data_IF_935272974872
#
_entry.id   IF_935272974872
#
_cell.length_a   1.000
_cell.length_b   1.000
_cell.length_c   1.000
_cell.angle_alpha   90.00
_cell.angle_beta   90.00
_cell.angle_gamma   90.00
#
_symmetry.space_group_name_H-M   'P 1'
#
loop_
_entity.id
_entity.type
_entity.pdbx_description
1 polymer ?
#
# COMPACT_ATOMS: atom_id res chain seq x y z
N UNK A 1 21.81 19.68 10.91
CA UNK A 1 20.90 20.07 9.98
C UNK A 1 20.90 19.99 8.74
N UNK A 2 19.63 19.34 7.96
CA UNK A 2 19.73 19.21 6.68
C UNK A 2 18.92 19.74 5.99
N UNK A 3 19.03 20.09 4.79
CA UNK A 3 17.69 20.64 3.76
C UNK A 3 16.81 19.64 3.64
N UNK A 4 15.18 19.76 3.90
CA UNK A 4 14.27 18.56 3.80
C UNK A 4 13.13 18.92 2.73
N UNK A 5 12.98 18.29 1.80
CA UNK A 5 11.59 18.40 1.22
C UNK A 5 10.40 17.63 2.02
N UNK A 6 9.53 18.22 2.35
CA UNK A 6 8.56 16.96 2.48
C UNK A 6 7.42 16.84 1.77
N UNK A 7 7.13 15.73 1.43
CA UNK A 7 5.85 15.54 1.03
C UNK A 7 4.67 16.05 1.36
N UNK A 8 3.56 17.10 1.14
CA UNK A 8 2.96 17.11 2.09
C UNK A 8 1.78 17.05 0.80
N UNK A 9 0.40 16.03 1.71
CA UNK A 9 -0.26 15.30 0.99
C UNK A 9 -1.73 16.37 1.81
N UNK A 10 -1.97 17.22 1.81
CA UNK A 10 -2.82 17.92 2.25
C UNK A 10 -3.37 16.91 3.82
N UNK A 11 -2.73 15.89 4.11
CA UNK A 11 -3.30 15.36 5.48
C UNK A 11 -2.39 15.71 6.69
N UNK A 12 -3.42 15.98 7.87
CA UNK A 12 -2.97 16.07 8.85
C UNK A 12 -1.29 15.29 9.60
N UNK A 13 -0.56 14.02 9.13
CA UNK A 13 0.35 13.23 9.21
C UNK A 13 1.03 14.10 8.52
N UNK A 14 1.58 14.52 7.02
CA UNK A 14 1.99 15.11 6.47
C UNK A 14 2.24 16.63 7.30
N UNK A 15 1.75 17.30 7.04
CA UNK A 15 1.38 18.30 8.18
C UNK A 15 2.51 18.92 9.23
N UNK A 16 1.85 17.61 10.29
CA UNK A 16 2.41 17.76 11.81
C UNK A 16 4.02 17.26 11.07
N UNK A 17 4.31 16.03 10.45
CA UNK A 17 5.83 15.85 9.76
C UNK A 17 6.44 17.16 9.61
N UNK A 18 5.98 18.14 8.55
CA UNK A 18 6.77 19.09 8.18
C UNK A 18 6.72 20.37 9.69
N UNK A 19 5.98 20.53 10.55
CA UNK A 19 5.99 20.85 11.78
C UNK A 19 6.77 20.75 12.97
N UNK A 20 6.84 19.26 12.68
CA UNK A 20 8.02 18.72 13.93
C UNK A 20 9.63 18.89 13.30
N UNK A 21 9.72 18.77 11.91
CA UNK A 21 11.29 18.88 11.22
C UNK A 21 11.40 20.75 11.25
N UNK A 22 10.54 21.24 11.27
CA UNK A 22 10.91 22.86 11.09
C UNK A 22 11.20 23.41 12.73
N UNK A 23 10.31 22.43 13.92
CA UNK A 23 11.03 22.59 15.02
C UNK A 23 12.06 22.28 15.55
N UNK A 24 13.04 21.25 15.02
CA UNK A 24 14.20 20.71 14.98
C UNK A 24 15.09 21.58 14.39
N UNK A 25 14.60 22.29 13.60
CA UNK A 25 15.67 23.27 12.99
C UNK A 25 16.05 22.89 11.93
N UNK A 26 15.74 22.03 10.70
CA UNK A 26 15.72 21.38 9.11
C UNK A 26 15.33 23.10 8.84
N UNK A 27 16.02 23.58 7.46
CA UNK A 27 15.82 23.88 6.41
C UNK A 27 14.58 23.34 5.42
N UNK A 28 13.54 23.33 5.77
CA UNK A 28 12.34 22.78 5.31
C UNK A 28 11.68 23.52 4.00
N UNK A 29 11.57 23.03 3.09
CA UNK A 29 10.63 23.05 2.16
C UNK A 29 9.30 21.58 1.86
N UNK A 30 8.47 22.58 0.92
CA UNK A 30 7.22 21.44 1.27
C UNK A 30 6.97 21.40 -0.49
N UNK A 31 6.45 20.17 -0.53
CA UNK A 31 5.94 20.05 -2.22
C UNK A 31 5.02 19.04 -2.47
N UNK A 32 3.56 19.17 -3.05
CA UNK A 32 2.75 18.61 -3.23
C UNK A 32 3.02 17.71 -4.52
N UNK A 33 3.02 16.49 -5.01
CA UNK A 33 3.03 15.88 -6.05
C UNK A 33 1.70 15.44 -6.52
N UNK A 34 1.74 15.84 -7.84
CA UNK A 34 0.07 15.85 -8.29
C UNK A 34 0.49 14.52 -9.10
N UNK A 35 -0.67 13.46 -8.77
CA UNK A 35 0.01 11.81 -9.47
C UNK A 35 -1.24 11.68 -10.45
N UNK A 36 -2.60 12.54 -10.44
CA UNK A 36 -3.57 12.33 -11.29
C UNK A 36 -4.40 13.84 -11.58
N UNK A 37 -4.77 13.98 -13.02
CA UNK A 37 -5.55 14.69 -13.50
C UNK A 37 -7.36 14.12 -13.79
N UNK A 38 -8.33 14.85 -13.85
CA UNK A 38 -9.33 14.53 -13.81
C UNK A 38 -9.13 14.46 -16.15
N UNK A 39 -9.09 13.75 -16.58
CA UNK A 39 -9.15 13.73 -18.20
C UNK A 39 -10.33 14.17 -18.47
N UNK A 40 -10.51 14.60 -19.56
CA UNK A 40 -12.21 14.52 -20.02
C UNK A 40 -12.53 13.67 -20.16
N UNK A 41 -13.87 13.45 -20.36
CA UNK A 41 -14.40 12.51 -20.12
C UNK A 41 -14.32 10.77 -19.05
N UNK A 42 -14.56 11.79 -17.86
CA UNK A 42 -14.52 10.77 -16.70
C UNK A 42 -15.46 10.96 -16.44
N UNK A 43 -17.07 10.90 -16.01
CA UNK A 43 -17.81 11.04 -15.58
C UNK A 43 -18.12 11.03 -14.34
N UNK A 44 -16.99 11.41 -13.61
CA UNK A 44 -17.64 11.83 -11.77
C UNK A 44 -17.80 12.77 -11.33
N UNK A 45 -19.15 13.04 -11.40
CA UNK A 45 -20.38 14.59 -10.83
C UNK A 45 -19.16 14.70 -9.35
N UNK A 46 -18.82 15.52 -8.84
CA UNK A 46 -17.53 15.83 -7.61
C UNK A 46 -16.41 16.85 -8.29
N UNK A 47 -16.07 17.37 -7.03
CA UNK A 47 -14.87 18.39 -7.34
C UNK A 47 -14.09 17.16 -6.91
N UNK A 48 -12.63 17.67 -7.67
CA UNK A 48 -11.57 16.98 -8.20
C UNK A 48 -10.58 16.69 -6.77
N UNK A 49 -10.66 15.45 -6.18
CA UNK A 49 -10.39 15.37 -5.31
C UNK A 49 -8.55 16.37 -4.44
N UNK A 50 -7.85 16.07 -5.53
CA UNK A 50 -6.50 16.51 -5.40
C UNK A 50 -6.22 18.03 -5.37
N UNK A 51 -7.62 18.72 -5.51
CA UNK A 51 -7.57 20.21 -5.75
C UNK A 51 -7.60 21.00 -4.45
N UNK A 52 -8.33 20.31 -3.20
CA UNK A 52 -8.69 20.11 -1.62
C UNK A 52 -7.63 19.88 -1.84
N UNK A 53 -6.59 18.67 -1.77
CA UNK A 53 -5.69 18.16 -1.80
C UNK A 53 -4.19 19.33 -1.54
N UNK A 54 -4.42 19.83 -2.59
CA UNK A 54 -3.21 20.96 -3.04
C UNK A 54 -3.62 22.07 -2.04
N UNK A 55 -5.04 23.09 -2.16
CA UNK A 55 -5.21 23.98 -1.11
C UNK A 55 -5.34 23.58 0.68
N UNK A 56 -5.26 22.64 0.79
CA UNK A 56 -5.03 22.28 2.07
C UNK A 56 -3.34 22.29 2.39
N UNK A 57 -3.00 21.57 1.57
CA UNK A 57 -1.48 21.81 1.62
C UNK A 57 -0.37 22.57 1.51
N UNK A 58 -1.10 23.64 0.62
CA UNK A 58 -0.50 24.71 0.53
C UNK A 58 -0.85 25.70 1.61
N UNK A 59 -2.24 25.92 2.33
CA UNK A 59 -2.52 26.52 3.49
C UNK A 59 -1.77 26.04 4.60
N UNK A 60 -1.22 24.97 4.99
CA UNK A 60 -0.22 24.27 6.04
C UNK A 60 0.87 24.91 5.44
N UNK A 61 1.26 24.82 4.10
CA UNK A 61 2.57 25.43 4.03
C UNK A 61 2.77 26.82 4.33
N UNK A 62 1.84 27.83 4.16
CA UNK A 62 1.59 29.36 4.30
C UNK A 62 1.76 29.14 6.05
N UNK A 63 0.86 28.70 6.62
CA UNK A 63 0.87 28.82 8.33
C UNK A 63 2.25 28.66 8.64
N UNK A 64 2.76 27.73 8.19
CA UNK A 64 4.12 27.28 9.05
C UNK A 64 5.29 27.93 8.23
N UNK A 65 5.09 29.07 6.99
CA UNK A 65 5.82 29.31 6.27
C UNK A 65 7.25 29.05 5.67
N UNK A 66 6.60 27.86 4.84
CA UNK A 66 7.34 27.24 4.31
C UNK A 66 7.08 27.50 3.06
N UNK A 67 8.25 27.53 1.57
CA UNK A 67 8.35 27.45 0.24
C UNK A 67 7.89 26.01 0.18
N UNK A 68 6.79 26.57 -0.70
CA UNK A 68 5.69 25.12 -1.18
C UNK A 68 5.55 25.51 -2.84
N UNK A 69 5.29 24.02 -3.58
CA UNK A 69 5.01 24.12 -4.86
C UNK A 69 4.32 22.80 -4.87
N UNK A 70 3.73 22.95 -6.07
CA UNK A 70 3.37 21.76 -6.79
C UNK A 70 4.54 20.72 -7.99
N UNK A 71 4.48 19.61 -7.49
CA UNK A 71 5.52 18.76 -8.94
C UNK A 71 4.66 17.64 -9.50
N UNK A 72 4.69 18.09 -10.84
CA UNK A 72 3.65 17.10 -11.69
C UNK A 72 4.29 16.14 -12.06
N UNK A 73 3.69 14.73 -11.83
CA UNK A 73 4.59 13.47 -11.67
C UNK A 73 3.43 12.40 -12.16
N UNK A 74 2.11 13.20 -12.76
CA UNK A 74 0.78 12.30 -13.33
C UNK A 74 1.51 11.74 -14.87
N UNK A 75 2.27 11.73 -15.24
CA UNK A 75 3.04 10.87 -16.41
C UNK A 75 3.62 9.67 -15.87
N UNK A 76 4.92 9.90 -14.97
CA UNK A 76 5.54 8.79 -14.21
C UNK A 76 4.27 7.99 -13.38
N UNK A 77 2.97 8.91 -12.50
CA UNK A 77 2.49 7.83 -12.21
C UNK A 77 1.52 6.82 -13.35
N UNK A 78 1.49 7.15 -14.19
CA UNK A 78 0.67 6.71 -15.21
C UNK A 78 1.20 5.15 -15.25
N UNK A 79 2.57 5.96 -16.56
CA UNK A 79 3.95 4.58 -16.64
C UNK A 79 3.57 3.56 -15.85
N UNK A 80 4.33 4.30 -14.02
CA UNK A 80 4.19 2.73 -13.34
C UNK A 80 3.25 2.38 -12.49
N UNK A 81 2.30 3.06 -12.18
CA UNK A 81 1.52 2.85 -11.02
C UNK A 81 -0.07 1.79 -11.26
N UNK A 82 0.13 2.62 -12.08
CA UNK A 82 -1.43 2.82 -12.90
C UNK A 82 -1.05 1.13 -14.33
N UNK A 83 -0.19 1.14 -14.58
CA UNK A 83 0.31 0.12 -16.10
C UNK A 83 0.28 -0.99 -14.85
N UNK A 84 1.27 -0.78 -13.70
CA UNK A 84 1.14 -2.04 -12.90
C UNK A 84 0.21 -2.74 -12.33
N UNK A 85 -0.93 -1.83 -12.20
CA UNK A 85 -2.19 -2.14 -11.45
C UNK A 85 -2.84 -2.75 -12.45
N UNK A 86 -3.02 -2.44 -13.95
CA UNK A 86 -4.03 -2.40 -14.52
C UNK A 86 -3.75 -3.72 -15.57
N UNK A 87 -2.13 -4.13 -15.92
CA UNK A 87 -1.72 -5.26 -16.08
C UNK A 87 -1.33 -6.35 -15.11
N UNK A 88 -1.72 -6.05 -13.77
CA UNK A 88 -1.88 -7.06 -12.58
C UNK A 88 -3.12 -7.76 -12.83
N UNK A 89 -3.90 -7.08 -12.99
CA UNK A 89 -5.65 -7.30 -13.22
C UNK A 89 -6.06 -8.34 -14.50
N UNK A 90 -5.54 -7.75 -15.53
CA UNK A 90 -5.28 -8.72 -16.44
C UNK A 90 -4.61 -9.89 -16.65
N UNK A 91 -3.60 -9.81 -15.88
CA UNK A 91 -3.01 -11.65 -15.38
C UNK A 91 -4.13 -12.51 -14.59
N UNK A 92 -5.38 -11.50 -14.19
CA UNK A 92 -5.52 -12.60 -12.78
C UNK A 92 -5.16 -12.59 -10.86
N UNK A 93 -3.94 -11.05 -11.18
CA UNK A 93 -3.25 -11.31 -10.11
C UNK A 93 -4.00 -9.99 -9.45
N UNK A 94 -3.74 -9.90 -8.18
CA UNK A 94 -4.51 -8.35 -7.01
C UNK A 94 -3.37 -7.64 -6.91
N UNK A 95 -2.63 -6.89 -7.36
CA UNK A 95 -1.37 -6.03 -7.40
C UNK A 95 -1.87 -5.41 -5.70
N UNK A 96 -0.60 -4.64 -5.53
CA UNK A 96 -1.20 -3.19 -4.20
C UNK A 96 -0.07 -1.85 -4.82
N UNK A 97 -1.28 -1.03 -5.60
CA UNK A 97 -0.57 -0.24 -6.21
C UNK A 97 0.08 1.21 -4.87
N UNK A 98 -0.34 0.55 -3.48
CA UNK A 98 0.21 1.78 -2.80
C UNK A 98 1.78 1.60 -2.03
N UNK A 99 1.97 0.01 -2.16
CA UNK A 99 3.19 -0.11 -2.24
C UNK A 99 4.19 0.41 -3.54
N UNK A 100 3.78 0.05 -4.40
CA UNK A 100 4.71 0.24 -5.43
C UNK A 100 4.31 1.80 -5.79
N UNK A 101 3.53 2.70 -5.29
CA UNK A 101 3.42 4.33 -5.10
C UNK A 101 4.82 4.57 -4.25
N UNK A 102 4.59 3.70 -3.09
CA UNK A 102 5.53 3.99 -2.27
C UNK A 102 7.35 4.22 -2.67
N UNK A 103 7.77 2.20 -2.95
CA UNK A 103 8.86 2.54 -3.50
C UNK A 103 9.40 3.25 -5.08
N UNK A 104 8.33 3.27 -6.42
CA UNK A 104 8.73 4.08 -7.19
C UNK A 104 8.28 5.71 -7.27
N UNK A 105 7.67 5.95 -7.06
CA UNK A 105 6.84 7.56 -7.03
C UNK A 105 7.40 8.13 -5.62
N UNK A 106 7.44 7.96 -4.25
CA UNK A 106 7.55 8.68 -3.26
C UNK A 106 8.98 8.78 -3.38
N UNK A 107 9.78 7.73 -2.98
CA UNK A 107 10.81 7.36 -2.58
C UNK A 107 11.56 6.49 -4.30
N UNK A 108 10.68 6.86 -5.35
CA UNK A 108 11.64 6.60 -6.24
C UNK A 108 11.66 8.60 -7.37
N UNK A 109 10.80 8.66 -8.21
CA UNK A 109 10.55 9.78 -8.67
C UNK A 109 10.58 11.40 -7.85
N UNK A 110 9.85 11.50 -6.72
CA UNK A 110 9.71 12.54 -5.96
C UNK A 110 11.21 12.52 -5.12
N UNK A 111 11.96 11.64 -5.16
CA UNK A 111 13.29 11.34 -3.91
C UNK A 111 14.45 11.72 -5.65
N UNK A 112 14.56 11.04 -6.14
CA UNK A 112 15.56 11.78 -7.18
C UNK A 112 15.42 13.08 -7.39
N UNK A 113 14.15 13.88 -7.85
CA UNK A 113 14.01 15.04 -7.89
C UNK A 113 14.29 15.76 -6.85
N UNK A 114 13.82 15.89 -5.65
CA UNK A 114 14.70 16.21 -4.77
C UNK A 114 16.54 16.02 -4.48
N UNK A 115 17.04 15.35 -4.67
CA UNK A 115 18.29 15.24 -4.56
C UNK A 115 19.23 16.06 -5.85
N UNK A 116 18.05 15.90 -7.16
CA UNK A 116 18.64 17.04 -8.05
C UNK A 116 18.55 18.19 -7.59
N UNK A 117 17.61 18.47 -7.11
CA UNK A 117 17.69 19.88 -6.72
C UNK A 117 18.40 20.36 -5.37
N UNK A 118 19.59 19.73 -5.00
CA UNK A 118 20.14 19.50 -3.75
C UNK A 118 19.35 19.15 -2.70
N UNK A 119 18.46 18.94 -1.98
CA UNK A 119 17.89 18.82 -1.00
C UNK A 119 18.65 17.35 -0.19
N UNK A 120 19.16 17.34 0.91
CA UNK A 120 20.04 16.00 1.77
C UNK A 120 18.60 15.02 1.65
N UNK A 121 17.29 14.94 1.75
CA UNK A 121 16.08 14.05 2.38
C UNK A 121 15.46 14.69 1.77
N UNK A 122 14.19 13.42 1.66
CA UNK A 122 12.77 13.74 1.86
C UNK A 122 12.58 13.07 3.10
N UNK A 123 11.34 13.82 3.40
CA UNK A 123 10.08 13.38 4.17
C UNK A 123 8.75 13.43 3.69
N UNK A 124 8.14 12.44 4.95
CA UNK A 124 6.37 11.79 4.53
C UNK A 124 5.94 11.68 5.94
N UNK A 125 4.78 11.89 5.92
CA UNK A 125 3.53 11.30 6.89
C UNK A 125 3.46 10.08 7.12
N UNK A 126 4.31 9.45 7.13
CA UNK A 126 4.47 7.63 7.28
C UNK A 126 4.62 7.39 8.66
N UNK A 127 3.66 6.38 9.07
CA UNK A 127 3.93 6.02 10.47
C UNK A 127 4.80 4.83 10.63
N UNK A 128 6.05 5.25 10.69
CA UNK A 128 7.21 3.94 10.38
C UNK A 128 8.35 4.79 10.87
N UNK A 129 8.90 3.79 11.21
CA UNK A 129 10.70 3.96 12.01
C UNK A 129 11.46 3.97 11.35
N UNK A 130 12.72 4.92 11.27
CA UNK A 130 14.42 4.67 10.89
C UNK A 130 15.26 4.40 12.08
N UNK A 131 16.09 3.49 12.12
CA UNK A 131 17.37 3.66 13.20
C UNK A 131 18.77 3.38 12.96
N UNK A 132 19.51 4.37 12.46
CA UNK A 132 20.66 4.10 11.81
C UNK A 132 22.07 2.92 12.72
N UNK A 133 22.35 2.56 12.09
CA UNK A 133 22.94 1.44 12.47
C UNK A 133 23.96 1.97 12.63
N UNK A 134 25.54 1.39 13.12
CA UNK A 134 26.87 1.50 13.84
C UNK A 134 27.69 1.51 11.98
N UNK A 135 27.52 0.56 11.26
CA UNK A 135 27.81 0.78 9.50
C UNK A 135 27.39 1.96 8.64
N UNK A 136 26.68 2.42 9.03
CA UNK A 136 25.97 3.52 8.39
C UNK A 136 24.53 2.89 7.40
N UNK A 137 24.25 1.75 7.73
CA UNK A 137 23.49 1.48 6.98
C UNK A 137 21.69 1.56 7.86
N UNK A 138 20.78 1.74 7.54
CA UNK A 138 19.56 2.18 8.24
C UNK A 138 18.64 1.00 8.30
N UNK A 139 17.85 0.66 9.29
CA UNK A 139 16.83 -0.13 9.71
C UNK A 139 15.44 0.64 9.28
N UNK A 140 14.58 -0.10 8.73
CA UNK A 140 13.11 0.43 8.91
C UNK A 140 12.28 -0.34 9.87
N UNK A 141 11.35 0.74 10.51
CA UNK A 141 10.54 -0.19 11.73
C UNK A 141 10.00 0.40 11.99
N UNK A 142 8.60 -0.82 12.38
CA UNK A 142 6.60 -0.97 12.76
C UNK A 142 6.85 0.69 13.60
N UNK A 143 6.39 1.66 12.91
CA UNK A 143 5.53 2.69 13.63
C UNK A 143 5.12 2.60 15.33
N UNK A 144 5.24 3.39 16.11
CA UNK A 144 5.13 3.31 17.40
C UNK A 144 3.55 2.88 17.83
N UNK A 145 2.78 3.39 17.08
CA UNK A 145 1.04 3.28 17.35
C UNK A 145 0.91 2.27 16.54
N UNK A 146 0.42 0.66 16.47
CA UNK A 146 -0.19 -0.62 16.31
C UNK A 146 -0.79 -0.43 15.42
N UNK A 147 -2.03 0.56 15.52
CA UNK A 147 -2.95 0.37 14.97
C UNK A 147 -2.75 1.58 13.76
N UNK A 148 -1.30 2.71 13.56
CA UNK A 148 -1.28 3.37 12.25
C UNK A 148 -0.21 3.06 11.74
N UNK A 149 0.55 1.82 12.60
CA UNK A 149 1.51 1.09 11.30
C UNK A 149 1.74 1.22 10.24
N UNK A 150 2.55 1.44 9.13
CA UNK A 150 2.84 1.42 7.97
C UNK A 150 3.97 1.19 7.43
N UNK A 151 4.59 0.51 7.87
CA UNK A 151 5.82 -0.50 7.44
C UNK A 151 5.35 -0.98 6.31
N UNK A 152 4.49 -1.60 6.12
CA UNK A 152 4.26 -2.72 5.46
C UNK A 152 3.98 -2.23 4.38
N UNK A 153 3.22 -0.90 3.83
CA UNK A 153 3.43 -0.13 2.97
C UNK A 153 5.42 0.30 2.04
N UNK A 154 5.89 -0.03 2.88
CA UNK A 154 7.59 0.30 2.68
C UNK A 154 8.42 -1.22 2.36
N UNK A 155 7.64 -2.18 2.20
CA UNK A 155 8.08 -3.63 2.32
C UNK A 155 8.96 -3.75 1.25
N UNK A 156 8.50 -3.05 0.13
CA UNK A 156 9.58 -2.66 -1.07
C UNK A 156 10.92 -1.86 -1.46
N UNK A 157 10.94 -1.05 -0.44
CA UNK A 157 12.21 -0.28 -0.18
C UNK A 157 13.40 -0.52 -0.39
N UNK A 158 14.57 0.18 -0.38
CA UNK A 158 16.13 -0.37 -1.18
C UNK A 158 16.54 0.12 0.31
N UNK A 159 17.78 0.21 0.39
CA UNK A 159 19.04 0.69 1.46
C UNK A 159 18.84 2.43 0.98
N UNK A 160 19.07 2.64 -0.75
CA UNK A 160 19.83 3.67 -0.51
C UNK A 160 18.23 4.86 -0.75
N UNK A 161 16.98 4.09 -0.82
CA UNK A 161 16.01 5.14 -0.52
C UNK A 161 15.43 5.58 0.60
N UNK A 162 15.43 4.49 1.62
CA UNK A 162 15.82 4.66 3.26
C UNK A 162 16.66 5.45 3.60
N UNK A 163 17.72 5.61 3.04
CA UNK A 163 18.89 5.89 3.87
C UNK A 163 18.75 7.86 3.50
N UNK A 164 17.25 7.86 2.71
CA UNK A 164 17.72 9.24 1.85
C UNK A 164 15.99 9.87 2.61
N UNK A 165 15.23 9.01 3.27
CA UNK A 165 13.92 9.31 3.97
C UNK A 165 14.22 9.65 5.57
N UNK A 166 12.91 10.48 5.75
CA UNK A 166 12.93 10.74 7.45
C UNK A 166 11.35 10.43 7.26
N UNK A 167 11.18 9.44 8.48
CA UNK A 167 9.83 9.15 8.99
C UNK A 167 9.10 10.16 10.15
N UNK A 168 9.06 11.80 10.33
CA UNK A 168 8.79 12.42 11.66
C UNK A 168 8.02 12.04 12.57
N UNK A 169 7.10 11.71 12.37
CA UNK A 169 5.89 11.04 13.00
C UNK A 169 5.84 9.47 13.49
N UNK A 170 6.75 8.66 13.19
CA UNK A 170 6.80 7.08 13.63
C UNK A 170 7.22 6.83 14.97
N UNK A 171 7.49 7.75 15.45
CA UNK A 171 7.32 7.96 17.40
C UNK A 171 6.04 8.10 17.56
N UNK A 172 5.27 8.54 17.29
CA UNK A 172 4.22 9.57 17.49
C UNK A 172 3.21 8.45 17.59
N UNK A 173 2.14 8.58 18.62
CA UNK A 173 0.36 7.94 18.49
C UNK A 173 -0.02 8.61 17.57
N UNK A 174 -1.46 8.36 17.05
CA UNK A 174 -1.90 9.21 16.11
C UNK A 174 -2.93 10.30 16.99
N UNK A 175 -3.20 9.97 18.13
CA UNK A 175 -3.76 10.91 19.14
C UNK A 175 -2.40 12.21 19.11
N UNK A 176 -1.45 11.64 20.04
CA UNK A 176 -0.51 13.00 19.60
C UNK A 176 -0.29 13.76 18.86
N UNK A 177 0.11 13.08 17.37
CA UNK A 177 -0.07 13.67 16.07
C UNK A 177 -1.61 14.96 16.39
N UNK A 178 -2.86 14.21 16.51
CA UNK A 178 -3.76 15.26 16.30
C UNK A 178 -3.78 16.43 17.19
N UNK A 179 -3.65 15.86 18.67
CA UNK A 179 -2.96 16.69 19.63
C UNK A 179 -2.13 17.95 19.30
N UNK A 180 -0.59 17.87 18.37
CA UNK A 180 -0.03 18.75 17.84
C UNK A 180 -0.15 19.10 16.87
N UNK A 181 -1.27 19.06 15.95
CA UNK A 181 -2.00 19.66 14.90
C UNK A 181 -2.86 21.00 15.48
N UNK A 182 -3.48 20.63 16.37
CA UNK A 182 -4.54 21.47 17.06
C UNK A 182 -3.61 21.89 18.05
N UNK A 183 -2.61 22.06 18.43
CA UNK A 183 -1.98 22.77 19.71
C UNK A 183 -1.39 24.09 18.44
N UNK A 184 -0.64 23.83 17.29
CA UNK A 184 -0.07 24.64 16.65
C UNK A 184 -1.38 24.79 15.75
N UNK A 185 -2.55 24.97 15.90
CA UNK A 185 -3.78 25.12 15.19
C UNK A 185 -3.41 25.25 13.45
N UNK A 186 -2.67 24.08 12.86
CA UNK A 186 -3.16 23.87 11.43
C UNK A 186 -4.40 24.00 10.88
N UNK A 187 -4.35 24.32 9.99
CA UNK A 187 -5.09 24.41 9.01
C UNK A 187 -6.35 23.19 8.73
N UNK A 188 -5.44 22.14 8.70
CA UNK A 188 -6.09 20.52 8.19
C UNK A 188 -6.23 20.08 9.63
N UNK A 189 -6.31 20.39 10.90
CA UNK A 189 -5.94 19.69 12.34
C UNK A 189 -7.45 19.12 12.11
N UNK A 190 -8.51 19.25 12.32
CA UNK A 190 -9.69 18.34 11.90
C UNK A 190 -9.77 17.29 10.71
N UNK A 191 -9.10 17.64 9.53
CA UNK A 191 -9.21 16.76 8.55
C UNK A 191 -9.38 15.25 8.87
N UNK A 192 -10.36 14.60 8.48
CA UNK A 192 -10.62 13.04 8.52
C UNK A 192 -9.10 12.29 7.54
N UNK A 193 -8.80 11.17 7.94
CA UNK A 193 -7.78 10.60 7.52
C UNK A 193 -8.26 10.32 6.22
N UNK A 194 -7.34 10.46 4.96
CA UNK A 194 -7.96 9.88 3.72
C UNK A 194 -8.06 8.22 3.73
N UNK A 195 -8.92 7.80 3.26
CA UNK A 195 -9.34 6.37 2.80
C UNK A 195 -9.48 6.05 1.35
N UNK A 196 -8.87 4.83 0.73
CA UNK A 196 -8.88 4.33 -0.54
C UNK A 196 -7.43 4.75 -0.83
N UNK A 197 -7.35 3.61 -1.86
CA UNK A 197 -6.15 4.18 -3.06
C UNK A 197 -5.90 5.81 -3.21
N UNK A 198 -4.64 5.78 -2.99
CA UNK A 198 -4.13 7.38 -3.38
C UNK A 198 -4.31 7.93 -4.42
N UNK A 199 -4.81 7.21 -5.82
CA UNK A 199 -5.20 8.13 -6.97
C UNK A 199 -6.50 8.52 -7.39
N UNK A 200 -7.51 7.14 -6.77
CA UNK A 200 -8.58 6.51 -7.11
C UNK A 200 -9.40 7.42 -6.00
N UNK A 201 -9.08 8.17 -4.95
CA UNK A 201 -9.96 8.33 -3.92
C UNK A 201 -11.30 7.72 -3.27
N UNK A 202 -12.55 8.13 -3.28
CA UNK A 202 -13.12 7.06 -3.18
C UNK A 202 -14.18 6.40 -4.14
N UNK A 203 -12.91 6.17 -5.64
CA UNK A 203 -13.78 5.48 -6.79
C UNK A 203 -13.64 4.35 -6.10
N UNK A 204 -14.30 3.33 -6.58
CA UNK A 204 -13.90 1.52 -6.27
C UNK A 204 -13.28 1.09 -7.64
N UNK A 205 -12.31 0.45 -7.31
CA UNK A 205 -11.19 -0.05 -8.36
C UNK A 205 -11.60 -0.97 -9.39
N UNK A 206 -12.79 -1.63 -9.35
CA UNK A 206 -13.82 -2.22 -10.22
C UNK A 206 -13.81 -1.49 -11.36
N UNK A 207 -14.76 -0.08 -10.65
CA UNK A 207 -15.27 1.02 -11.85
C UNK A 207 -14.14 1.41 -12.55
N UNK A 208 -13.08 1.80 -11.95
CA UNK A 208 -11.46 1.82 -12.55
C UNK A 208 -11.29 0.96 -13.83
N UNK A 209 -11.18 0.03 -13.59
CA UNK A 209 -10.73 -1.28 -14.15
C UNK A 209 -11.95 -1.75 -15.19
N UNK A 210 -13.01 -1.02 -15.07
CA UNK A 210 -13.96 -1.15 -16.47
C UNK A 210 -13.16 -0.69 -17.55
N UNK A 211 -12.84 0.60 -17.54
CA UNK A 211 -12.55 1.14 -18.52
C UNK A 211 -11.02 0.83 -19.12
N UNK A 212 -10.14 0.31 -18.71
CA UNK A 212 -8.84 -0.62 -19.25
C UNK A 212 -8.89 -1.95 -19.17
N UNK A 213 -9.96 -2.72 -18.96
CA UNK A 213 -9.98 -4.38 -18.98
C UNK A 213 -11.46 -4.36 -19.71
N UNK A 214 -11.99 -4.73 -20.77
CA UNK A 214 -13.26 -5.43 -21.01
C UNK A 214 -13.95 -6.48 -20.20
N UNK A 215 -15.47 -6.58 -20.21
CA UNK A 215 -15.41 -8.05 -19.07
C UNK A 215 -15.57 -8.80 -20.15
N UNK A 216 -15.24 -10.10 -19.22
CA UNK A 216 -15.48 -11.54 -20.04
C UNK A 216 -16.63 -12.37 -19.17
N UNK A 217 -17.69 -12.22 -19.41
CA UNK A 217 -18.45 -13.03 -18.66
C UNK A 217 -18.30 -14.58 -18.53
N UNK A 218 -18.48 -14.95 -17.25
CA UNK A 218 -18.29 -16.79 -16.95
C UNK A 218 -19.08 -17.45 -16.08
N UNK A 219 -19.11 -18.31 -15.54
CA UNK A 219 -20.00 -19.13 -14.74
C UNK A 219 -19.68 -18.96 -13.40
N UNK A 220 -20.30 -19.01 -12.44
CA UNK A 220 -19.81 -19.11 -11.07
C UNK A 220 -20.74 -20.20 -10.69
N UNK A 221 -19.63 -20.95 -9.74
CA UNK A 221 -19.64 -22.56 -9.63
C UNK A 221 -19.57 -22.78 -7.77
N UNK A 222 -20.21 -23.65 -7.03
CA UNK A 222 -19.61 -23.63 -5.64
C UNK A 222 -19.19 -24.36 -5.61
N UNK A 223 -18.86 -25.11 -4.31
CA UNK A 223 -17.74 -25.70 -3.78
C UNK A 223 -18.40 -27.32 -4.71
N UNK A 224 -19.52 -27.70 -4.59
CA UNK A 224 -20.06 -28.80 -5.42
C UNK A 224 -19.89 -28.14 -7.12
N UNK A 225 -19.43 -27.93 -7.82
CA UNK A 225 -19.14 -27.64 -8.72
C UNK A 225 -20.53 -27.07 -9.79
N UNK A 226 -21.73 -26.75 -8.94
CA UNK A 226 -22.79 -26.35 -9.51
C UNK A 226 -22.91 -24.99 -9.58
N UNK A 227 -23.32 -24.48 -11.41
CA UNK A 227 -23.46 -23.16 -11.59
C UNK A 227 -24.70 -22.56 -10.86
N UNK A 228 -24.25 -21.68 -9.97
CA UNK A 228 -25.09 -20.76 -9.28
C UNK A 228 -25.32 -19.17 -9.36
N UNK A 229 -24.49 -19.13 -10.90
CA UNK A 229 -24.47 -17.45 -11.37
C UNK A 229 -23.49 -16.99 -12.62
N UNK A 230 -23.59 -16.11 -12.48
CA UNK A 230 -22.57 -15.47 -14.05
C UNK A 230 -21.38 -14.34 -13.47
N UNK A 231 -20.25 -14.32 -13.63
CA UNK A 231 -19.62 -13.16 -13.08
C UNK A 231 -19.43 -12.66 -14.86
N UNK A 232 -19.04 -10.79 -14.41
CA UNK A 232 -18.84 -10.30 -15.39
C UNK A 232 -17.50 -10.37 -16.03
N UNK A 233 -16.43 -10.68 -15.35
CA UNK A 233 -14.71 -10.86 -15.64
C UNK A 233 -14.23 -11.48 -14.33
N UNK A 234 -13.21 -12.35 -14.66
CA UNK A 234 -12.32 -12.50 -13.29
C UNK A 234 -11.64 -12.03 -12.80
N UNK A 235 -11.01 -10.65 -13.49
CA UNK A 235 -10.34 -9.40 -12.87
C UNK A 235 -10.90 -8.42 -12.22
N UNK A 236 -12.44 -8.51 -11.81
CA UNK A 236 -13.23 -8.05 -11.15
C UNK A 236 -13.33 -8.28 -9.86
N UNK A 237 -12.54 -9.61 -9.19
CA UNK A 237 -12.52 -10.57 -8.15
C UNK A 237 -11.27 -10.13 -7.30
N UNK A 238 -11.09 -10.50 -6.13
CA UNK A 238 -10.21 -10.69 -5.32
C UNK A 238 -10.31 -12.21 -4.70
N UNK A 239 -9.45 -13.52 -4.22
CA UNK A 239 -9.50 -14.32 -3.44
C UNK A 239 -9.91 -14.15 -2.42
N UNK A 240 -10.91 -14.41 -1.21
CA UNK A 240 -11.49 -13.89 0.30
C UNK A 240 -12.49 -12.71 -0.04
N UNK A 241 -13.00 -12.26 -1.42
CA UNK A 241 -13.76 -10.85 -1.32
C UNK A 241 -15.13 -11.65 -0.75
N UNK A 242 -15.92 -11.28 -0.12
CA UNK A 242 -17.39 -11.18 0.28
C UNK A 242 -18.65 -10.75 -0.46
N UNK A 243 -17.96 -9.37 -0.60
CA UNK A 243 -18.82 -8.23 -1.51
C UNK A 243 -19.13 -8.28 -2.68
N UNK A 244 -20.08 -7.57 -3.32
CA UNK A 244 -20.07 -7.55 -5.08
C UNK A 244 -19.97 -8.84 -5.82
N UNK A 245 -20.21 -9.95 -4.74
CA UNK A 245 -19.99 -11.22 -5.97
C UNK A 245 -21.07 -11.44 -6.76
N UNK A 246 -22.76 -11.09 -6.63
CA UNK A 246 -23.70 -10.64 -7.17
C UNK A 246 -24.29 -11.86 -6.67
N UNK A 247 -24.63 -12.58 -5.61
CA UNK A 247 -24.61 -13.68 -4.94
C UNK A 247 -25.78 -13.49 -4.20
N UNK A 248 -27.05 -13.52 -4.04
CA UNK A 248 -27.65 -13.51 -2.72
C UNK A 248 -26.87 -14.60 -1.23
N UNK A 249 -27.38 -14.10 -0.22
CA UNK A 249 -26.70 -15.02 1.14
C UNK A 249 -27.99 -16.23 1.11
N UNK A 250 -27.76 -17.18 1.65
CA UNK A 250 -29.17 -17.89 2.25
C UNK A 250 -29.51 -17.71 3.18
N UNK A 251 -31.05 -18.30 3.60
CA UNK A 251 -31.77 -18.44 4.84
C UNK A 251 -31.18 -18.17 6.15
N UNK A 252 -29.82 -18.60 6.23
CA UNK A 252 -29.32 -18.86 7.40
C UNK A 252 -28.22 -18.02 7.38
N UNK A 253 -28.20 -16.97 6.67
CA UNK A 253 -27.10 -16.24 6.63
C UNK A 253 -25.56 -16.18 6.40
N UNK A 254 -25.68 -17.32 5.53
CA UNK A 254 -24.30 -17.49 4.78
C UNK A 254 -23.96 -16.44 3.95
N UNK A 255 -22.68 -16.17 3.89
CA UNK A 255 -21.84 -15.27 2.68
C UNK A 255 -21.33 -16.10 2.29
N UNK A 256 -21.35 -16.45 0.64
CA UNK A 256 -20.69 -16.54 -0.31
C UNK A 256 -19.15 -15.35 -0.29
N UNK A 257 -17.94 -16.68 -0.17
CA UNK A 257 -16.87 -15.89 -0.47
C UNK A 257 -15.96 -16.45 -2.18
N UNK A 258 -15.28 -15.59 -2.16
CA UNK A 258 -14.37 -15.95 -3.59
C UNK A 258 -12.93 -16.71 -3.16
N UNK A 259 -13.19 -18.49 -3.61
CA UNK A 259 -12.05 -19.24 -3.13
C UNK A 259 -10.93 -19.26 -4.35
N UNK A 260 -11.17 -18.86 -5.57
CA UNK A 260 -10.47 -19.51 -6.53
C UNK A 260 -11.27 -18.99 -8.06
N UNK A 261 -10.62 -18.23 -8.64
CA UNK A 261 -10.05 -17.67 -9.61
C UNK A 261 -9.75 -18.95 -10.84
N UNK A 262 -10.64 -19.60 -11.45
CA UNK A 262 -9.93 -20.17 -12.78
C UNK A 262 -9.85 -19.78 -13.96
N UNK A 263 -9.04 -19.32 -14.99
CA UNK A 263 -8.64 -18.74 -15.79
C UNK A 263 -8.59 -19.23 -17.31
N UNK A 264 -8.09 -20.73 -17.20
CA UNK A 264 -8.18 -21.73 -18.36
C UNK A 264 -9.97 -21.55 -18.73
N UNK A 265 -10.75 -21.89 -18.01
CA UNK A 265 -12.51 -21.85 -18.00
C UNK A 265 -13.00 -21.18 -17.89
N UNK A 266 -12.52 -19.67 -17.32
CA UNK A 266 -13.20 -18.43 -16.73
C UNK A 266 -14.07 -18.67 -16.24
N UNK A 267 -14.03 -19.63 -15.09
CA UNK A 267 -15.38 -19.70 -13.68
C UNK A 267 -14.34 -19.06 -12.63
N UNK A 268 -15.50 -18.57 -11.79
CA UNK A 268 -15.11 -17.96 -10.47
C UNK A 268 -15.73 -19.09 -9.68
N UNK A 269 -14.85 -19.22 -8.72
CA UNK A 269 -15.08 -20.80 -7.59
C UNK A 269 -15.60 -19.57 -5.99
N UNK A 270 -16.97 -20.48 -5.72
CA UNK A 270 -17.31 -19.77 -4.18
C UNK A 270 -17.03 -20.81 -3.60
N UNK A 271 -17.49 -20.35 -2.10
CA UNK A 271 -17.69 -20.82 -1.09
C UNK A 271 -18.67 -20.34 0.15
N UNK A 272 -19.25 -21.30 0.78
CA UNK A 272 -19.60 -20.39 1.94
C UNK A 272 -18.56 -20.23 3.02
N UNK A 273 -18.24 -18.59 3.55
CA UNK A 273 -16.96 -17.95 4.50
C UNK A 273 -17.08 -18.95 5.74
N UNK A 274 -17.11 -20.44 6.11
CA UNK A 274 -16.34 -21.12 6.95
C UNK A 274 -15.13 -21.41 7.21
N UNK A 275 -14.93 -22.00 8.34
CA UNK A 275 -13.50 -22.33 8.58
C UNK A 275 -12.90 -23.82 7.52
N UNK A 276 -13.72 -24.29 6.87
CA UNK A 276 -13.69 -25.64 6.05
C UNK A 276 -13.69 -24.80 4.62
N UNK A 277 -13.81 -23.58 4.54
CA UNK A 277 -13.92 -23.51 2.92
C UNK A 277 -12.82 -23.75 2.20
N UNK A 278 -13.23 -24.84 0.87
CA UNK A 278 -11.82 -24.76 -0.10
C UNK A 278 -11.28 -24.12 -0.38
N UNK A 279 -10.18 -23.60 -0.35
CA UNK A 279 -8.64 -23.03 -1.61
C UNK A 279 -9.44 -21.78 -0.70
N UNK A 280 -10.06 -21.35 0.36
CA UNK A 280 -10.04 -20.34 1.14
C UNK A 280 -8.33 -19.96 2.09
N UNK A 281 -8.20 -20.80 3.06
CA UNK A 281 -7.10 -20.83 4.07
C UNK A 281 -5.74 -21.73 3.47
N UNK A 282 -5.16 -20.91 3.52
CA UNK A 282 -3.17 -22.03 3.32
C UNK A 282 -2.77 -22.08 4.59
N UNK A 283 -1.30 -23.45 4.78
CA UNK A 283 -0.43 -22.37 5.35
C UNK A 283 0.91 -22.22 5.03
N UNK A 284 0.16 -22.45 3.78
CA UNK A 284 1.59 -22.38 2.66
C UNK A 284 1.42 -21.16 1.55
N UNK A 285 2.36 -20.79 1.12
CA UNK A 285 2.23 -19.73 -0.17
C UNK A 285 3.67 -19.82 -0.72
N UNK A 286 3.71 -19.59 -2.21
CA UNK A 286 5.37 -18.99 -2.92
C UNK A 286 5.21 -17.52 -2.90
N UNK A 287 6.41 -17.00 -3.06
CA UNK A 287 6.67 -15.63 -3.11
C UNK A 287 7.95 -15.21 -4.08
N UNK A 288 7.98 -14.50 -4.83
CA UNK A 288 9.31 -14.25 -5.96
C UNK A 288 9.63 -12.77 -5.43
N UNK A 289 10.25 -12.36 -6.46
CA UNK A 289 10.75 -10.89 -6.35
C UNK A 289 11.00 -10.18 -5.34
N UNK A 290 11.98 -10.68 -4.50
CA UNK A 290 12.30 -10.11 -3.52
C UNK A 290 13.08 -8.54 -3.22
N UNK A 291 12.78 -8.09 -2.41
CA UNK A 291 13.11 -6.82 -2.30
C UNK A 291 13.94 -6.39 -0.92
N UNK A 292 15.23 -6.19 -0.52
CA UNK A 292 15.75 -6.18 0.74
C UNK A 292 16.27 -4.89 0.84
N UNK A 293 15.82 -4.34 2.23
CA UNK A 293 16.55 -3.01 2.58
C UNK A 293 17.59 -3.25 3.02
N UNK A 294 17.81 -4.11 4.16
CA UNK A 294 19.60 -4.75 4.35
C UNK A 294 19.63 -6.18 3.51
N UNK A 295 20.56 -6.59 4.49
CA UNK A 295 21.03 -8.16 4.16
C UNK A 295 19.76 -8.68 3.57
N UNK A 296 20.08 -9.69 2.38
CA UNK A 296 18.81 -10.47 2.15
C UNK A 296 18.66 -11.98 3.43
N UNK A 297 17.55 -12.62 3.51
CA UNK A 297 17.47 -13.61 4.13
C UNK A 297 18.11 -14.69 4.03
N UNK A 298 19.16 -15.46 4.52
CA UNK A 298 20.27 -16.14 3.85
C UNK A 298 20.04 -17.64 4.33
N UNK A 299 19.27 -18.03 3.82
CA UNK A 299 18.67 -19.55 3.80
C UNK A 299 17.06 -20.02 4.40
N UNK A 300 17.29 -21.00 5.08
CA UNK A 300 16.50 -21.36 5.72
C UNK A 300 16.18 -20.79 6.88
N UNK A 301 15.11 -20.07 7.26
CA UNK A 301 15.22 -19.57 8.75
C UNK A 301 13.79 -19.27 9.31
N UNK A 302 13.34 -19.21 10.44
CA UNK A 302 12.09 -18.37 11.10
C UNK A 302 12.24 -17.14 10.89
N UNK A 303 11.03 -16.72 10.29
CA UNK A 303 10.62 -15.18 10.15
C UNK A 303 9.44 -15.13 11.04
N UNK A 304 8.77 -13.56 10.81
CA UNK A 304 7.48 -13.11 11.14
C UNK A 304 7.12 -12.55 9.65
N UNK A 305 5.82 -12.88 9.76
CA UNK A 305 5.10 -12.66 7.76
C UNK A 305 3.94 -12.01 8.04
N UNK A 306 4.04 -10.88 7.08
CA UNK A 306 2.64 -9.93 7.06
C UNK A 306 2.07 -10.21 5.99
N UNK A 307 1.25 -10.90 5.95
CA UNK A 307 0.75 -11.21 4.33
C UNK A 307 -0.04 -9.90 3.59
N UNK A 308 -1.14 -8.97 5.18
CA UNK A 308 -1.61 -7.64 4.05
C UNK A 308 -1.49 -6.39 5.43
N UNK A 309 -1.99 -5.40 4.95
CA UNK A 309 -2.26 -4.28 6.18
C UNK A 309 -3.12 -4.70 6.83
N UNK A 310 -2.48 -3.91 8.13
CA UNK A 310 -3.42 -4.48 9.31
C UNK A 310 -3.35 -5.98 9.95
N UNK A 311 -3.04 -6.86 8.83
CA UNK A 311 -3.09 -8.15 10.37
C UNK A 311 -1.69 -7.90 10.97
N UNK A 312 -1.90 -8.84 11.86
CA UNK A 312 -0.44 -9.05 12.87
C UNK A 312 0.34 -10.16 11.76
N UNK A 313 2.00 -9.69 12.10
CA UNK A 313 2.95 -10.48 11.66
C UNK A 313 2.76 -11.75 12.52
N UNK A 314 2.99 -12.86 11.52
CA UNK A 314 2.70 -14.16 12.17
C UNK A 314 3.66 -14.68 11.70
N UNK A 315 4.47 -16.05 13.25
CA UNK A 315 5.66 -16.58 12.52
C UNK A 315 5.01 -17.82 11.27
N UNK A 316 6.46 -17.82 10.76
CA UNK A 316 6.15 -18.47 9.45
C UNK A 316 8.18 -18.90 9.19
N UNK A 317 7.86 -19.54 8.29
CA UNK A 317 9.09 -20.86 8.13
C UNK A 317 9.60 -19.95 6.48
N UNK A 318 10.64 -19.10 6.54
CA UNK A 318 11.47 -18.65 4.96
C UNK A 318 12.14 -19.54 4.12
N UNK A 319 12.11 -20.56 3.32
CA UNK A 319 12.49 -21.45 2.63
C UNK A 319 13.08 -21.26 1.22
N UNK A 320 14.18 -20.84 0.74
CA UNK A 320 14.71 -20.39 -0.57
C UNK A 320 14.59 -21.77 -1.61
N UNK A 321 14.38 -21.62 -2.60
CA UNK A 321 14.19 -22.51 -3.91
C UNK A 321 15.14 -22.34 -4.54
N UNK A 322 15.60 -23.04 -5.16
CA UNK A 322 16.31 -23.71 -6.40
C UNK A 322 16.02 -22.18 -7.80
N UNK A 323 14.92 -22.17 -7.92
CA UNK A 323 14.45 -21.48 -8.85
C UNK A 323 14.06 -20.31 -8.63
N UNK A 324 14.85 -19.48 -7.50
CA UNK A 324 14.78 -18.36 -7.15
C UNK A 324 13.58 -17.65 -6.64
N UNK A 325 12.18 -18.62 -6.10
CA UNK A 325 11.18 -18.39 -5.39
C UNK A 325 11.45 -18.87 -4.07
N UNK A 326 10.59 -18.37 -3.58
CA UNK A 326 10.67 -18.33 -1.68
C UNK A 326 9.11 -19.42 -1.43
N UNK A 327 9.22 -20.63 -0.56
CA UNK A 327 8.35 -21.11 0.31
C UNK A 327 8.23 -20.89 1.46
N UNK A 328 7.16 -20.22 1.57
CA UNK A 328 6.65 -19.61 3.26
C UNK A 328 5.42 -20.41 4.15
N UNK A 329 6.54 -21.27 4.79
CA UNK A 329 5.15 -22.50 5.34
C UNK A 329 4.69 -21.10 6.71
N UNK A 330 3.36 -21.02 7.17
CA UNK A 330 2.94 -20.16 8.22
C UNK A 330 2.77 -21.18 9.17
N UNK A 331 3.02 -20.46 10.10
CA UNK A 331 2.82 -21.23 11.57
C UNK A 331 1.00 -21.97 11.73
N UNK A 332 0.73 -20.55 11.32
CA UNK A 332 -1.13 -20.17 11.35
C UNK A 332 -1.93 -20.05 9.97
N UNK A 333 -2.83 -21.34 9.66
CA UNK A 333 -3.60 -20.75 8.17
C UNK A 333 -3.65 -19.33 7.87
N UNK A 334 -3.21 -18.86 6.97
CA UNK A 334 -3.85 -17.73 5.86
C UNK A 334 -4.99 -17.82 5.50
N UNK A 335 -6.01 -16.81 5.40
CA UNK A 335 -6.87 -16.72 4.72
C UNK A 335 -6.91 -15.44 3.24
N UNK A 336 -7.16 -16.01 2.66
CA UNK A 336 -7.33 -15.84 1.39
C UNK A 336 -6.55 -14.92 0.31
N UNK A 337 -5.51 -15.25 0.71
CA UNK A 337 -4.25 -15.50 0.07
C UNK A 337 -4.24 -15.21 -1.14
N UNK A 338 -4.16 -13.80 -2.14
CA UNK A 338 -4.51 -13.43 -3.19
C UNK A 338 -2.70 -13.29 -3.86
N UNK A 339 -2.25 -13.76 -5.26
CA UNK A 339 -1.27 -13.86 -6.10
C UNK A 339 -1.53 -12.35 -6.28
N UNK A 340 -0.28 -12.08 -6.26
CA UNK A 340 0.18 -10.44 -6.52
C UNK A 340 -0.14 -9.42 -5.48
N UNK A 341 -0.55 -10.07 -3.94
CA UNK A 341 -0.64 -9.25 -2.84
C UNK A 341 1.27 -9.22 -2.06
N UNK A 342 1.57 -7.89 -1.57
CA UNK A 342 3.00 -8.79 -0.94
C UNK A 342 2.81 -8.94 0.45
N UNK A 343 4.00 -10.04 0.48
CA UNK A 343 4.19 -10.46 1.46
C UNK A 343 5.87 -9.46 2.32
N UNK A 344 5.21 -8.76 3.79
CA UNK A 344 6.47 -8.26 4.04
C UNK A 344 7.17 -9.04 5.32
N UNK A 345 8.48 -8.98 5.01
CA UNK A 345 9.39 -9.84 6.32
C UNK A 345 9.80 -9.29 7.34
N UNK A 346 9.41 -9.48 8.89
CA UNK A 346 9.90 -8.94 9.59
C UNK A 346 11.25 -10.12 10.62
N UNK A 347 11.87 -9.22 11.28
CA UNK A 347 12.84 -9.80 11.86
C UNK A 347 12.41 -9.05 13.70
N UNK A 348 11.44 -9.74 14.27
CA UNK A 348 11.19 -8.83 15.52
C UNK A 348 10.03 -7.21 15.12
N UNK A 349 10.30 -6.09 15.30
CA UNK A 349 9.59 -4.98 14.69
C UNK A 349 11.15 -4.46 13.50
N UNK A 350 11.66 -5.10 13.20
CA UNK A 350 12.38 -4.39 11.76
C UNK A 350 12.17 -5.29 10.65
N UNK A 351 11.45 -4.16 9.67
CA UNK A 351 10.97 -4.91 8.23
C UNK A 351 12.23 -4.94 7.63
N UNK A 352 12.84 -6.59 7.20
CA UNK A 352 13.59 -6.92 6.30
C UNK A 352 13.24 -6.55 5.22
N UNK A 353 12.44 -6.53 4.61
CA UNK A 353 12.00 -6.69 2.83
C UNK A 353 10.62 -7.06 2.90
N UNK A 354 10.23 -7.17 1.00
CA UNK A 354 8.92 -8.23 1.21
C UNK A 354 9.30 -8.86 -0.15
N UNK A 355 8.61 -9.50 -0.58
CA UNK A 355 7.64 -10.47 -2.04
C UNK A 355 6.79 -10.14 -2.18
N UNK A 356 7.01 -10.65 -3.41
CA UNK A 356 5.02 -11.03 -4.30
C UNK A 356 4.97 -12.45 -4.42
N UNK A 357 3.80 -12.76 -3.83
CA UNK A 357 2.64 -13.90 -3.99
C UNK A 357 2.82 -14.23 -5.41
N UNK A 358 2.93 -15.62 -5.76
CA UNK A 358 2.76 -16.16 -6.57
C UNK A 358 2.02 -17.14 -7.15
N UNK A 359 1.58 -17.89 -6.03
CA UNK A 359 0.39 -18.64 -5.77
C UNK A 359 0.07 -18.79 -4.26
#
# INVERSE_FOLDING_TARGET
MSKVLVALSGGVDSAVAALLLKQQGHEVHAAYFRTWMNEEGLPFPGECPWEDDVRNAQAVAEHLGLPFRIIDLVQDYRDTVVQYLVDGYRRGLTPNPDIICNREMKFGVFLRKALQEGYDVIATGHYARRRENADGTFDLLEGLDPNKDQSYFLALLRQEQLAKAIFPIGELLKSEVRKLAADAQLPNAERKDSQGICFLGQIPVQDFLERHIPDSPGPIVNAAGKEIGRHRGLHRYTIGQRKGIGLPSNTDHEYFVVVKKDFATNTLHVAFDKPDAPWLYTSEAVARDFTWINQPVGGEQDILARVRYRDKATPARFIPQTDGTVRICFAETQRGLAPGQVLAVYHDRVLMGGGVFTS
#
